data_IF_816202236535
#
_entry.id   IF_816202236535
#
_cell.length_a   1.000
_cell.length_b   1.000
_cell.length_c   1.000
_cell.angle_alpha   90.00
_cell.angle_beta   90.00
_cell.angle_gamma   90.00
#
_symmetry.space_group_name_H-M   'P 1'
#
loop_
_entity.id
_entity.type
_entity.pdbx_description
1 polymer ?
#
# COMPACT_ATOMS: atom_id res chain seq x y z
N UNK A 1 14.24 16.09 27.42
CA UNK A 1 12.79 16.55 26.78
C UNK A 1 13.04 16.22 24.98
N UNK A 2 13.70 17.22 24.56
CA UNK A 2 14.58 17.09 22.77
C UNK A 2 14.86 16.14 22.24
N UNK A 3 15.70 15.87 22.82
CA UNK A 3 16.51 13.91 22.51
C UNK A 3 15.69 12.95 22.44
N UNK A 4 14.89 13.13 23.56
CA UNK A 4 13.40 12.21 24.05
C UNK A 4 12.70 11.85 22.33
N UNK A 5 12.69 13.08 21.88
CA UNK A 5 11.73 12.84 20.82
C UNK A 5 12.19 12.88 19.48
N UNK A 6 13.89 13.11 19.49
CA UNK A 6 14.42 13.16 18.51
C UNK A 6 15.00 11.72 18.32
N UNK A 7 15.23 10.72 19.51
CA UNK A 7 15.51 9.29 19.73
C UNK A 7 14.16 8.60 19.35
N UNK A 8 12.76 8.77 19.87
CA UNK A 8 11.50 7.49 19.52
C UNK A 8 11.07 8.51 17.83
N UNK A 9 11.85 9.64 17.24
CA UNK A 9 11.50 9.26 15.47
C UNK A 9 12.58 8.35 15.38
N UNK A 10 13.54 8.76 15.40
CA UNK A 10 14.59 7.98 14.67
C UNK A 10 14.30 6.36 15.14
N UNK A 11 13.79 6.02 16.21
CA UNK A 11 13.11 3.88 16.50
C UNK A 11 11.94 4.51 15.40
N UNK A 12 11.34 5.14 15.23
CA UNK A 12 9.94 5.20 14.33
C UNK A 12 10.62 5.32 13.08
N UNK A 13 11.25 6.06 12.61
CA UNK A 13 11.74 5.46 10.89
C UNK A 13 12.39 4.50 10.98
N UNK A 14 13.38 3.66 11.60
CA UNK A 14 14.00 2.46 12.00
C UNK A 14 12.71 1.42 11.59
N UNK A 15 11.68 1.51 12.90
CA UNK A 15 10.72 0.69 12.27
C UNK A 15 10.13 0.46 11.23
N UNK A 16 9.45 2.01 10.93
CA UNK A 16 9.05 1.83 9.60
C UNK A 16 10.00 1.36 8.04
N UNK A 17 10.75 0.97 8.69
CA UNK A 17 12.02 0.68 7.30
C UNK A 17 12.05 -1.06 7.48
N UNK A 18 11.66 -2.08 8.77
CA UNK A 18 11.49 -2.95 9.00
C UNK A 18 10.92 -3.94 8.21
N UNK A 19 10.92 -5.07 8.36
CA UNK A 19 10.20 -5.90 7.94
C UNK A 19 9.17 -6.77 8.73
N UNK A 20 8.33 -7.14 8.08
CA UNK A 20 7.51 -8.26 8.95
C UNK A 20 8.37 -9.46 10.28
N UNK A 21 8.82 -9.92 9.53
CA UNK A 21 9.75 -10.57 10.25
C UNK A 21 10.59 -10.50 11.24
N UNK A 22 11.54 -9.22 10.72
CA UNK A 22 12.34 -8.42 11.65
C UNK A 22 11.35 -8.08 12.91
N UNK A 23 10.07 -7.35 12.77
CA UNK A 23 9.33 -6.75 14.07
C UNK A 23 8.62 -8.38 14.62
N UNK A 24 8.59 -9.30 14.30
CA UNK A 24 8.35 -10.29 14.43
C UNK A 24 9.29 -10.91 15.64
N UNK A 25 10.57 -10.69 15.39
CA UNK A 25 12.04 -11.50 16.57
C UNK A 25 12.00 -10.03 17.32
N UNK A 26 11.96 -8.72 16.71
CA UNK A 26 11.78 -7.86 17.55
C UNK A 26 10.91 -8.06 18.99
N UNK A 27 9.67 -8.71 18.57
CA UNK A 27 8.47 -8.95 19.58
C UNK A 27 9.01 -10.15 20.43
N UNK A 28 9.52 -11.02 20.01
CA UNK A 28 10.01 -11.94 20.54
C UNK A 28 11.49 -12.02 21.70
N UNK A 29 11.79 -10.71 21.27
CA UNK A 29 13.59 -10.40 21.54
C UNK A 29 13.02 -9.75 22.60
N UNK A 30 11.59 -8.73 22.81
CA UNK A 30 11.02 -8.10 23.88
C UNK A 30 10.43 -9.13 25.16
N UNK A 31 9.66 -9.86 24.91
CA UNK A 31 9.00 -11.50 26.13
C UNK A 31 10.12 -11.99 26.20
N UNK A 32 10.86 -12.28 25.74
CA UNK A 32 12.50 -13.25 26.41
C UNK A 32 13.27 -12.23 27.31
N UNK A 33 13.22 -10.61 27.60
CA UNK A 33 13.80 -10.03 27.93
C UNK A 33 12.42 -9.66 29.49
N UNK A 34 11.06 -10.22 29.20
CA UNK A 34 10.86 -9.89 30.31
C UNK A 34 9.93 -8.82 30.28
N UNK A 35 10.34 -7.63 28.98
CA UNK A 35 9.81 -6.77 28.86
C UNK A 35 8.00 -6.14 28.51
N UNK A 36 7.52 -7.58 27.97
CA UNK A 36 6.06 -7.46 27.37
C UNK A 36 5.59 -9.33 27.76
N UNK A 37 4.56 -9.44 27.98
CA UNK A 37 3.85 -10.32 28.42
C UNK A 37 3.40 -11.20 26.89
N UNK A 38 3.44 -12.47 27.05
CA UNK A 38 3.03 -13.62 25.41
C UNK A 38 1.88 -12.47 24.67
N UNK A 39 0.71 -12.45 25.47
CA UNK A 39 -0.22 -11.62 25.07
C UNK A 39 -0.12 -10.51 24.41
N UNK A 40 0.49 -9.47 25.19
CA UNK A 40 0.51 -8.23 24.66
C UNK A 40 1.23 -8.21 23.58
N UNK A 41 2.30 -8.93 23.61
CA UNK A 41 3.50 -8.93 22.00
C UNK A 41 2.38 -9.26 21.48
N UNK A 42 1.85 -10.69 21.47
CA UNK A 42 0.96 -11.00 20.08
C UNK A 42 -0.26 -10.06 19.85
N UNK A 43 -0.60 -9.52 20.64
CA UNK A 43 -1.13 -8.35 20.54
C UNK A 43 -1.45 -7.23 19.79
N UNK A 44 0.17 -6.40 20.12
CA UNK A 44 0.92 -5.77 19.38
C UNK A 44 1.27 -6.21 17.98
N UNK A 45 1.78 -7.57 18.08
CA UNK A 45 1.71 -7.46 16.30
C UNK A 45 1.06 -7.63 15.18
N UNK A 46 -0.37 -8.27 16.00
CA UNK A 46 -1.48 -8.33 15.23
C UNK A 46 -1.94 -7.20 14.16
N UNK A 47 -1.65 -6.00 15.66
CA UNK A 47 -2.23 -5.00 14.71
C UNK A 47 -1.41 -4.14 14.42
N UNK A 48 0.09 -4.42 14.01
CA UNK A 48 0.77 -3.89 13.43
C UNK A 48 0.67 -4.63 12.11
N UNK A 49 0.29 -5.75 11.85
CA UNK A 49 0.34 -6.11 10.40
C UNK A 49 -1.19 -6.12 9.77
N UNK A 50 -2.32 -5.89 10.75
CA UNK A 50 -3.50 -5.58 10.40
C UNK A 50 -2.84 -3.76 9.42
N UNK A 51 -2.56 -3.16 10.27
CA UNK A 51 -1.91 -1.50 9.46
C UNK A 51 -0.79 -1.73 8.63
N UNK A 52 -0.05 -2.62 8.59
CA UNK A 52 0.56 -3.07 7.24
C UNK A 52 -0.43 -3.35 6.18
N UNK A 53 -0.82 -4.40 6.34
CA UNK A 53 -1.67 -4.52 5.30
C UNK A 53 -2.30 -3.54 5.01
N UNK A 54 -3.26 -2.61 5.58
CA UNK A 54 -4.37 -1.43 4.92
C UNK A 54 -3.22 -0.35 4.36
N UNK A 55 -2.15 -0.35 4.68
CA UNK A 55 -1.25 0.99 4.11
C UNK A 55 -0.87 0.28 2.53
N UNK A 56 -0.25 -1.33 2.39
CA UNK A 56 -0.15 -1.71 1.50
C UNK A 56 -1.27 -1.69 0.31
N UNK A 57 -2.64 -1.73 0.71
CA UNK A 57 -3.40 -1.50 -0.21
C UNK A 57 -3.96 -0.34 -0.20
N UNK A 58 -3.31 0.21 -0.16
CA UNK A 58 -3.14 2.23 -0.39
C UNK A 58 -2.23 2.28 -1.58
N UNK A 59 -1.74 2.09 -0.75
CA UNK A 59 -0.01 2.27 -1.74
C UNK A 59 -0.51 1.65 -3.14
N UNK A 60 -0.48 0.55 -3.47
CA UNK A 60 -1.12 -0.18 -4.33
C UNK A 60 -2.35 0.62 -5.46
N UNK A 61 -3.33 1.15 -4.92
CA UNK A 61 -4.14 2.15 -5.29
C UNK A 61 -3.38 3.74 -5.87
N UNK A 62 -2.11 3.76 -5.16
CA UNK A 62 -1.21 5.30 -4.93
C UNK A 62 -0.60 4.53 -6.82
N UNK A 63 -0.32 4.06 -6.39
CA UNK A 63 0.94 3.10 -7.35
C UNK A 63 -0.15 2.94 -8.89
N UNK A 64 -1.38 2.22 -8.67
CA UNK A 64 -1.79 2.58 -9.93
C UNK A 64 -2.73 3.56 -10.50
N UNK A 65 -2.98 4.44 -9.47
CA UNK A 65 -3.03 6.14 -10.39
C UNK A 65 -2.42 6.47 -10.78
N UNK A 66 -0.61 6.57 -9.92
CA UNK A 66 -0.20 7.50 -10.77
C UNK A 66 0.39 6.39 -12.30
N UNK A 67 0.76 5.41 -12.13
CA UNK A 67 0.79 4.99 -13.64
C UNK A 67 -0.50 5.21 -14.68
N UNK A 68 -1.60 5.23 -14.61
CA UNK A 68 -2.58 5.86 -15.36
C UNK A 68 -2.65 7.13 -15.36
N UNK A 69 -2.41 7.91 -14.64
CA UNK A 69 -1.85 9.58 -14.97
C UNK A 69 -0.89 9.45 -15.94
N UNK A 70 0.19 9.10 -15.84
CA UNK A 70 1.30 8.92 -16.51
C UNK A 70 0.64 8.46 -18.19
N UNK A 71 0.42 6.89 -17.79
CA UNK A 71 -0.15 6.95 -19.54
C UNK A 71 -0.92 8.03 -19.88
N UNK A 72 -1.76 8.50 -19.11
CA UNK A 72 -2.40 9.29 -20.10
C UNK A 72 -1.86 10.59 -20.19
N UNK A 73 -0.93 11.51 -19.29
CA UNK A 73 0.40 12.77 -20.59
C UNK A 73 1.23 11.58 -21.26
N UNK A 74 1.11 10.70 -21.87
CA UNK A 74 1.79 10.83 -23.08
C UNK A 74 0.79 9.69 -23.81
N UNK A 75 -0.43 10.24 -24.04
CA UNK A 75 -1.21 10.13 -24.98
C UNK A 75 -1.61 8.47 -24.82
N UNK A 76 -1.01 7.64 -24.18
CA UNK A 76 -1.22 6.72 -25.06
C UNK A 76 -3.18 6.21 -24.14
N UNK A 77 -3.62 5.56 -25.34
CA UNK A 77 -5.14 5.34 -24.93
C UNK A 77 -4.94 3.81 -23.99
N UNK A 78 -6.43 3.99 -23.18
CA UNK A 78 -6.42 2.55 -22.60
C UNK A 78 -7.40 1.47 -23.30
N UNK A 79 -7.21 0.29 -22.68
CA UNK A 79 -7.52 -0.90 -23.81
C UNK A 79 -9.29 -0.30 -23.90
N UNK A 80 -10.16 0.03 -22.82
CA UNK A 80 -11.47 0.46 -22.43
C UNK A 80 -12.08 1.43 -23.42
N UNK A 81 -11.14 2.43 -23.39
CA UNK A 81 -11.34 3.88 -24.33
C UNK A 81 -11.27 3.09 -25.53
N UNK A 82 -10.33 2.20 -26.03
CA UNK A 82 -10.21 1.88 -27.37
C UNK A 82 -11.70 1.16 -27.95
N UNK A 83 -11.69 0.23 -27.01
CA UNK A 83 -13.04 -0.96 -27.35
C UNK A 83 -13.97 -0.01 -27.29
N UNK A 84 -14.79 1.19 -26.43
CA UNK A 84 -15.89 1.89 -26.20
C UNK A 84 -15.56 3.18 -27.70
N UNK A 85 -14.72 3.36 -28.32
CA UNK A 85 -14.54 3.72 -29.62
C UNK A 85 -14.99 2.70 -30.79
N UNK A 86 -14.18 1.97 -30.78
CA UNK A 86 -14.59 0.49 -31.20
C UNK A 86 -16.23 0.06 -31.68
N UNK A 87 -16.76 0.14 -29.82
CA UNK A 87 -18.16 -0.04 -29.85
C UNK A 87 -19.13 1.09 -30.57
N UNK A 88 -18.76 2.37 -30.86
CA UNK A 88 -19.64 3.60 -31.12
C UNK A 88 -19.50 3.78 -32.85
N UNK A 89 -18.14 3.39 -33.16
CA UNK A 89 -17.98 3.04 -34.72
C UNK A 89 -18.84 2.02 -35.15
N UNK A 90 -19.13 0.97 -34.45
CA UNK A 90 -19.50 0.02 -34.90
C UNK A 90 -21.48 0.39 -35.23
N UNK A 91 -21.72 0.83 -33.93
CA UNK A 91 -23.31 1.79 -33.93
C UNK A 91 -23.15 2.88 -34.86
N UNK A 92 -22.84 3.31 -35.41
CA UNK A 92 -22.07 4.34 -36.22
C UNK A 92 -22.80 3.62 -37.71
N UNK A 93 -21.57 2.62 -37.90
CA UNK A 93 -21.84 1.23 -39.22
C UNK A 93 -22.99 1.33 -39.44
N UNK A 94 -23.89 0.89 -38.70
CA UNK A 94 -24.82 -0.07 -37.97
C UNK A 94 -26.16 1.57 -38.89
N UNK A 95 -26.29 2.65 -38.45
CA UNK A 95 -26.84 3.47 -38.36
C UNK A 95 -27.17 4.43 -39.81
N UNK A 96 -25.94 3.98 -40.64
CA UNK A 96 -25.31 4.66 -42.01
C UNK A 96 -26.23 3.82 -42.67
N UNK A 97 -25.91 1.88 -42.70
CA UNK A 97 -26.90 0.89 -43.26
C UNK A 97 -28.06 0.94 -43.50
N UNK A 98 -28.57 1.97 -42.87
CA UNK A 98 -30.34 2.03 -43.04
C UNK A 98 -30.64 2.93 -43.58
#
# INVERSE_FOLDING_TARGET
MLDQIRKTMEMGVDLALKTKEEVEDMAKDFISKGKLSDIEAKKMLDDLLRRYDDVKKKMESVIEKSVKEILKKVNVASKDEINDLKNEVEKLKQSIKQ
#
